data_IF_244557328547
#
_entry.id   IF_244557328547
#
_cell.length_a   1.000
_cell.length_b   1.000
_cell.length_c   1.000
_cell.angle_alpha   90.00
_cell.angle_beta   90.00
_cell.angle_gamma   90.00
#
_symmetry.space_group_name_H-M   'P 1'
#
loop_
_entity.id
_entity.type
_entity.pdbx_description
1 polymer ?
#
# COMPACT_ATOMS: atom_id res chain seq x y z
N UNK A 1 -8.80 2.22 3.76
CA UNK A 1 -8.17 1.36 3.24
C UNK A 1 -8.51 0.89 1.57
N UNK A 2 -8.34 1.69 0.74
CA UNK A 2 -8.45 1.03 -0.73
C UNK A 2 -8.03 0.27 -1.31
N UNK A 3 -7.62 -0.96 -0.47
CA UNK A 3 -6.98 -1.80 -1.46
C UNK A 3 -7.43 -2.96 -0.20
N UNK A 4 -7.81 -3.15 0.86
CA UNK A 4 -8.56 -4.45 1.88
C UNK A 4 -8.95 -5.42 0.96
N UNK A 5 -8.42 -6.60 0.48
CA UNK A 5 -9.14 -7.40 -0.63
C UNK A 5 -10.18 -8.65 1.16
N UNK A 6 -11.04 -8.89 0.55
CA UNK A 6 -11.92 -10.23 1.50
C UNK A 6 -11.51 -10.89 2.50
N UNK A 7 -11.76 -10.88 4.12
CA UNK A 7 -11.77 -11.82 5.09
C UNK A 7 -13.00 -12.46 4.30
N UNK A 8 -12.59 -14.08 4.34
CA UNK A 8 -13.94 -15.09 4.50
C UNK A 8 -15.01 -14.96 5.52
N UNK A 9 -15.90 -14.47 5.00
CA UNK A 9 -17.08 -13.96 6.28
C UNK A 9 -17.14 -12.57 6.64
N UNK A 10 -16.75 -11.67 5.77
CA UNK A 10 -16.89 -10.22 6.04
C UNK A 10 -17.29 -9.62 4.66
N UNK A 11 -18.84 -8.55 4.82
CA UNK A 11 -19.49 -7.52 4.01
C UNK A 11 -18.02 -7.50 2.86
N UNK A 12 -18.26 -7.63 1.87
CA UNK A 12 -17.32 -6.99 0.56
C UNK A 12 -18.28 -5.77 -0.07
N UNK A 13 -17.17 -4.69 -0.95
CA UNK A 13 -17.70 -3.50 -1.87
C UNK A 13 -18.37 -4.50 -2.60
N UNK A 14 -19.79 -4.08 -3.75
CA UNK A 14 -19.68 -4.24 -4.57
C UNK A 14 -18.82 -4.07 -5.75
N UNK A 15 -19.11 -4.71 -6.53
CA UNK A 15 -18.13 -4.81 -8.11
C UNK A 15 -18.18 -3.52 -8.28
N UNK A 16 -16.77 -3.16 -8.87
CA UNK A 16 -16.34 -1.39 -8.78
C UNK A 16 -16.48 -0.55 -7.53
N UNK A 17 -16.25 -0.87 -6.21
CA UNK A 17 -16.40 0.01 -5.17
C UNK A 17 -15.40 -0.84 -4.24
N UNK A 18 -14.43 0.09 -3.15
CA UNK A 18 -13.43 -0.38 -2.89
C UNK A 18 -13.59 0.63 -1.26
N UNK A 19 -12.92 -0.25 -0.11
CA UNK A 19 -13.64 0.31 1.31
C UNK A 19 -12.69 1.36 1.43
N UNK A 20 -13.17 2.66 1.83
CA UNK A 20 -12.32 3.69 2.42
C UNK A 20 -11.87 3.41 3.35
N UNK A 21 -11.00 4.65 4.01
CA UNK A 21 -9.91 4.11 5.13
C UNK A 21 -11.13 4.41 6.15
N UNK A 22 -12.08 5.34 6.30
CA UNK A 22 -13.26 4.95 7.30
C UNK A 22 -14.26 4.04 7.44
N UNK A 23 -13.96 2.86 6.75
CA UNK A 23 -14.43 1.61 6.29
C UNK A 23 -15.85 1.74 5.56
N UNK A 24 -16.33 2.56 4.94
CA UNK A 24 -16.98 3.12 3.68
C UNK A 24 -17.03 2.39 2.71
N UNK A 25 -17.54 1.87 2.02
CA UNK A 25 -17.36 1.18 0.51
C UNK A 25 -17.72 2.59 -0.55
N UNK A 26 -16.86 3.08 -1.56
CA UNK A 26 -16.38 4.37 -2.15
C UNK A 26 -16.20 4.05 -3.58
N UNK A 27 -16.55 5.46 -4.45
CA UNK A 27 -16.23 4.92 -5.86
C UNK A 27 -14.57 5.30 -6.02
N UNK A 28 -14.14 4.62 -7.06
CA UNK A 28 -12.57 4.22 -7.10
C UNK A 28 -11.96 5.67 -7.26
N UNK A 29 -12.67 6.83 -8.20
CA UNK A 29 -11.62 8.09 -8.16
C UNK A 29 -12.44 8.92 -6.77
N UNK A 30 -13.02 8.40 -5.65
CA UNK A 30 -12.83 8.76 -4.47
C UNK A 30 -11.54 8.43 -3.76
N UNK A 31 -10.96 7.31 -3.99
CA UNK A 31 -10.13 6.19 -3.64
C UNK A 31 -8.75 6.66 -3.68
N UNK A 32 -8.71 7.13 -5.41
CA UNK A 32 -7.38 7.94 -5.95
C UNK A 32 -7.34 8.85 -4.88
N UNK A 33 -8.23 9.56 -4.93
CA UNK A 33 -7.55 11.11 -4.17
C UNK A 33 -7.44 11.10 -2.30
N UNK A 34 -7.90 9.70 -1.99
CA UNK A 34 -7.29 9.40 -0.29
C UNK A 34 -6.15 9.40 0.25
N UNK A 35 -5.57 10.30 0.78
CA UNK A 35 -4.22 10.46 1.09
C UNK A 35 -3.41 9.08 2.35
N UNK A 36 -2.21 8.32 1.84
CA UNK A 36 -1.90 7.17 2.11
C UNK A 36 -1.67 7.51 3.82
N UNK A 37 -1.18 6.58 4.65
CA UNK A 37 -1.04 6.46 6.15
C UNK A 37 0.05 6.64 6.80
N UNK A 38 0.96 6.58 5.64
CA UNK A 38 2.24 6.89 5.76
C UNK A 38 2.81 8.40 4.74
N UNK A 39 3.34 9.08 5.99
CA UNK A 39 4.50 10.34 5.48
C UNK A 39 5.21 9.82 4.16
N UNK A 40 5.42 10.63 3.30
CA UNK A 40 6.22 10.10 2.21
C UNK A 40 5.92 8.92 1.16
N UNK A 41 4.18 8.37 0.74
CA UNK A 41 3.50 6.87 0.56
C UNK A 41 2.55 7.95 -0.36
N UNK A 42 2.62 7.44 -1.67
CA UNK A 42 1.77 7.60 -3.20
C UNK A 42 0.40 6.69 -2.79
N UNK A 43 -0.67 7.11 -3.59
CA UNK A 43 -1.75 6.05 -4.23
C UNK A 43 -1.49 6.05 -4.84
N UNK A 44 -1.51 5.01 -5.51
CA UNK A 44 -1.52 4.10 -6.95
C UNK A 44 -2.38 3.58 -7.17
N UNK A 45 -2.66 3.78 -8.58
CA UNK A 45 -4.32 2.84 -9.30
C UNK A 45 -3.56 1.55 -9.33
N UNK A 46 -2.26 0.86 -8.95
CA UNK A 46 -1.75 -0.19 -9.42
C UNK A 46 -0.79 -0.67 -8.40
N UNK A 47 -0.46 -0.37 -6.87
CA UNK A 47 0.27 -0.14 -6.18
C UNK A 47 1.33 -2.02 -5.91
N UNK A 48 2.41 -1.38 -5.85
CA UNK A 48 3.60 -2.92 -5.47
C UNK A 48 2.68 -3.25 -3.90
N UNK A 49 2.40 -4.95 -3.39
CA UNK A 49 2.69 -5.54 -2.88
C UNK A 49 3.66 -4.74 -1.35
N UNK A 50 3.40 -4.40 -0.19
CA UNK A 50 4.63 -4.18 0.87
C UNK A 50 5.36 -5.31 0.70
N UNK A 51 5.55 -6.54 0.47
CA UNK A 51 7.05 -7.38 0.62
C UNK A 51 7.67 -7.33 -0.69
N UNK A 52 6.85 -6.52 -1.69
CA UNK A 52 7.73 -5.84 -3.22
C UNK A 52 7.95 -4.81 -3.34
N UNK A 53 7.49 -4.27 -2.43
CA UNK A 53 8.75 -2.65 -2.13
C UNK A 53 10.11 -3.15 -1.89
N UNK A 54 10.71 -1.99 -2.01
CA UNK A 54 11.97 -2.05 -1.30
C UNK A 54 12.13 -1.06 -0.15
N UNK A 55 12.62 -1.97 1.09
CA UNK A 55 13.02 -1.73 2.03
C UNK A 55 14.48 -1.64 2.63
N UNK A 56 14.91 -1.04 3.90
CA UNK A 56 16.29 -0.58 4.62
C UNK A 56 16.48 -2.26 4.33
N UNK A 57 15.72 -3.34 4.12
CA UNK A 57 16.73 -4.58 4.61
C UNK A 57 16.20 -5.35 3.05
N UNK A 58 15.88 -4.73 2.35
CA UNK A 58 15.01 -5.09 0.75
C UNK A 58 15.83 -4.43 -0.06
N UNK A 59 17.12 -4.08 -0.45
CA UNK A 59 17.60 -3.77 -1.43
C UNK A 59 17.25 -3.77 -2.91
N UNK A 60 16.48 -4.92 -3.23
CA UNK A 60 15.91 -5.34 -4.52
C UNK A 60 14.94 -5.84 -4.49
N UNK A 61 13.82 -5.62 -5.87
CA UNK A 61 12.36 -6.32 -6.09
C UNK A 61 12.71 -7.93 -5.61
N UNK A 62 12.24 -8.16 -5.30
CA UNK A 62 12.32 -10.35 -5.38
C UNK A 62 11.88 -10.48 -6.65
N UNK A 63 12.31 -11.37 -6.94
CA UNK A 63 12.07 -12.15 -8.28
C UNK A 63 10.26 -12.89 -8.37
N UNK A 64 9.85 -13.17 -7.35
CA UNK A 64 8.54 -13.55 -7.14
C UNK A 64 7.57 -12.77 -7.36
N UNK A 65 7.62 -10.98 -7.12
CA UNK A 65 6.65 -10.35 -7.00
C UNK A 65 6.70 -9.68 -8.53
N UNK A 66 7.15 -10.14 -9.66
CA UNK A 66 7.21 -10.25 -11.51
C UNK A 66 5.80 -11.00 -11.25
N UNK A 67 5.58 -11.61 -10.95
CA UNK A 67 3.85 -12.38 -10.93
C UNK A 67 3.44 -12.54 -10.56
N UNK A 68 3.27 -11.26 -9.17
CA UNK A 68 1.96 -10.99 -8.40
C UNK A 68 0.98 -9.96 -9.25
N UNK A 69 0.01 -9.82 -8.70
CA UNK A 69 -1.16 -8.89 -9.09
C UNK A 69 -0.72 -7.57 -8.29
N UNK A 70 -0.67 -6.17 -8.76
CA UNK A 70 -0.59 -5.07 -7.83
C UNK A 70 -1.79 -4.81 -7.39
N UNK A 71 -1.57 -3.98 -6.39
CA UNK A 71 -2.76 -3.45 -5.40
C UNK A 71 -3.66 -2.72 -6.03
N UNK A 72 -4.80 -2.85 -6.30
CA UNK A 72 -5.35 -1.54 -7.03
C UNK A 72 -5.63 -0.19 -5.70
N UNK A 73 -5.83 1.21 -5.78
CA UNK A 73 -5.57 1.80 -5.30
C UNK A 73 -4.83 1.32 -3.73
N UNK A 74 -4.03 0.93 -3.41
CA UNK A 74 -2.81 0.39 -3.29
C UNK A 74 -1.80 1.88 -2.91
N UNK A 75 -0.95 1.94 -1.67
CA UNK A 75 0.10 3.22 -1.44
C UNK A 75 1.76 2.04 -1.75
N UNK A 76 2.71 3.04 -2.25
CA UNK A 76 3.91 2.80 -2.45
C UNK A 76 4.77 3.97 -1.86
N UNK A 77 5.76 3.70 -1.09
CA UNK A 77 6.96 4.47 -1.02
C UNK A 77 7.08 5.78 -1.88
N UNK A 78 7.31 6.93 -1.77
CA UNK A 78 7.41 8.00 -2.95
C UNK A 78 9.44 7.13 -3.52
N UNK A 79 9.00 8.31 -4.35
CA UNK A 79 10.72 7.92 -4.91
C UNK A 79 11.80 8.44 -4.29
N UNK A 80 13.04 7.92 -3.80
CA UNK A 80 13.65 8.03 -2.90
C UNK A 80 13.57 7.43 -1.21
N UNK A 81 12.27 7.90 -1.47
CA UNK A 81 11.95 6.80 0.41
C UNK A 81 11.90 4.94 0.18
N UNK A 82 11.91 4.16 1.41
CA UNK A 82 12.05 2.84 1.47
C UNK A 82 10.87 3.02 2.33
N UNK A 83 10.38 1.40 2.24
CA UNK A 83 9.73 0.84 3.30
C UNK A 83 10.49 0.52 4.94
N UNK A 84 10.03 0.41 6.04
CA UNK A 84 10.43 0.50 7.28
C UNK A 84 9.46 0.26 8.06
N UNK A 85 9.54 -0.57 9.03
CA UNK A 85 8.79 -0.55 10.43
C UNK A 85 8.94 -0.11 11.36
N UNK A 86 7.90 0.59 11.66
CA UNK A 86 8.53 1.48 12.96
C UNK A 86 8.56 0.23 13.91
N UNK A 87 8.46 0.97 15.46
CA UNK A 87 8.72 0.29 16.60
C UNK A 87 7.26 -0.37 16.86
N UNK A 88 6.08 0.35 16.23
CA UNK A 88 4.68 -0.30 16.65
C UNK A 88 4.56 -1.53 15.57
N UNK A 89 5.14 -1.87 14.30
CA UNK A 89 5.12 -2.67 13.64
C UNK A 89 4.25 -2.35 12.10
N UNK A 90 4.35 -0.82 11.99
CA UNK A 90 3.35 -0.34 11.41
C UNK A 90 4.07 -0.04 9.85
N UNK A 91 3.99 -0.07 8.59
CA UNK A 91 5.12 0.37 7.32
C UNK A 91 4.72 1.92 7.26
N UNK A 92 6.27 2.18 7.10
CA UNK A 92 6.10 3.77 7.12
C UNK A 92 7.16 3.87 6.17
N UNK A 93 7.72 4.72 5.45
CA UNK A 93 8.11 5.33 4.11
C UNK A 93 9.19 6.48 4.85
N UNK A 94 10.62 6.17 4.73
CA UNK A 94 11.42 7.06 5.29
C UNK A 94 12.34 7.32 3.96
N UNK A 95 13.28 8.18 4.00
CA UNK A 95 14.66 7.85 3.43
C UNK A 95 15.75 7.11 3.66
N UNK A 96 16.14 6.83 2.52
CA UNK A 96 17.09 5.44 2.70
C UNK A 96 18.59 6.26 3.32
N UNK A 97 18.62 6.96 3.55
CA UNK A 97 19.71 7.70 4.32
C UNK A 97 19.52 7.44 5.73
N UNK A 98 18.31 7.33 6.31
CA UNK A 98 17.66 7.22 7.57
C UNK A 98 17.64 5.72 8.33
N UNK A 99 17.50 4.62 6.94
CA UNK A 99 17.68 3.35 7.52
C UNK A 99 18.76 2.76 8.80
N UNK A 100 18.26 2.01 9.71
CA UNK A 100 19.05 1.91 10.88
C UNK A 100 19.92 0.55 10.55
#
# INVERSE_FOLDING_TARGET
MCHAPCDFNKCVCKDGYYRNSQGNCTEPKKCRRERCGSANSVRKSCAKPLECQISCLQKEEPRFCKSLKCIPFGCECEEGFVLYYDEKGLPTCIPQSKCP
#
